data_IF_961606853259
#
_entry.id   IF_961606853259
#
_cell.length_a   1.000
_cell.length_b   1.000
_cell.length_c   1.000
_cell.angle_alpha   90.00
_cell.angle_beta   90.00
_cell.angle_gamma   90.00
#
_symmetry.space_group_name_H-M   'P 1'
#
loop_
_entity.id
_entity.type
_entity.pdbx_description
1 polymer ?
#
# COMPACT_ATOMS: atom_id res chain seq x y z
N UNK A 1 -0.52 -51.48 90.31
CA UNK A 1 -2.08 -51.13 90.32
C UNK A 1 -2.69 -49.98 88.55
N UNK A 2 -3.73 -51.23 88.14
CA UNK A 2 -4.42 -50.17 87.21
C UNK A 2 -5.32 -48.87 88.02
N UNK A 3 -5.63 -47.86 86.79
CA UNK A 3 -6.10 -47.46 85.69
C UNK A 3 -5.84 -46.74 84.82
N UNK A 4 -6.54 -46.81 83.75
CA UNK A 4 -7.49 -46.97 82.67
C UNK A 4 -7.32 -45.43 81.67
N UNK A 5 -7.59 -45.82 80.49
CA UNK A 5 -7.80 -44.75 79.73
C UNK A 5 -9.02 -43.80 79.69
N UNK A 6 -8.88 -42.56 79.15
CA UNK A 6 -10.04 -41.59 78.54
C UNK A 6 -10.18 -41.29 77.15
N UNK A 7 -10.92 -41.90 76.54
CA UNK A 7 -11.03 -41.96 74.85
C UNK A 7 -12.14 -40.32 74.95
N UNK A 8 -11.87 -39.35 74.22
CA UNK A 8 -13.01 -38.72 73.72
C UNK A 8 -12.98 -38.43 72.26
N UNK A 9 -14.36 -39.29 71.93
CA UNK A 9 -14.25 -38.78 70.57
C UNK A 9 -14.14 -37.33 69.84
N UNK A 10 -14.28 -36.99 69.16
CA UNK A 10 -14.57 -35.43 68.53
C UNK A 10 -15.33 -35.91 66.83
N UNK A 11 -16.62 -35.73 66.65
CA UNK A 11 -17.62 -35.91 65.13
C UNK A 11 -16.76 -34.97 63.92
N UNK A 12 -16.52 -35.61 63.04
CA UNK A 12 -16.37 -35.11 61.75
C UNK A 12 -17.71 -34.29 61.21
N UNK A 13 -17.03 -32.96 60.92
CA UNK A 13 -18.05 -32.05 60.40
C UNK A 13 -17.33 -31.47 58.83
N UNK A 14 -17.88 -32.36 57.81
CA UNK A 14 -17.47 -31.55 56.32
C UNK A 14 -18.05 -30.43 56.43
N UNK A 15 -17.78 -29.18 55.73
CA UNK A 15 -17.99 -27.85 55.27
C UNK A 15 -17.21 -28.23 53.89
N UNK A 16 -18.59 -27.95 53.21
CA UNK A 16 -18.09 -27.63 52.08
C UNK A 16 -18.33 -25.87 51.56
N UNK A 17 -17.02 -25.60 50.86
CA UNK A 17 -17.03 -24.14 50.51
C UNK A 17 -16.40 -24.00 49.32
N UNK A 18 -17.57 -23.53 48.38
CA UNK A 18 -17.06 -23.84 46.88
C UNK A 18 -16.05 -22.52 46.14
N UNK A 19 -15.15 -23.21 45.26
CA UNK A 19 -14.96 -22.82 44.23
C UNK A 19 -15.54 -21.27 43.48
N UNK A 20 -15.02 -20.44 43.95
CA UNK A 20 -15.52 -18.94 43.32
C UNK A 20 -14.72 -18.63 42.45
N UNK A 21 -15.18 -18.93 40.80
CA UNK A 21 -14.93 -18.85 39.65
C UNK A 21 -14.43 -17.19 39.37
N UNK A 22 -13.37 -16.39 39.71
CA UNK A 22 -13.10 -15.39 39.74
C UNK A 22 -13.34 -15.18 38.18
N UNK A 23 -14.51 -13.88 37.82
CA UNK A 23 -14.18 -13.61 36.95
C UNK A 23 -13.11 -12.73 35.85
N UNK A 24 -12.59 -13.60 34.63
CA UNK A 24 -11.16 -13.38 34.23
C UNK A 24 -11.58 -11.43 34.05
N UNK A 25 -11.25 -10.80 34.23
CA UNK A 25 -11.11 -9.70 34.33
C UNK A 25 -10.45 -9.05 32.96
N UNK A 26 -11.44 -8.49 32.28
CA UNK A 26 -11.40 -8.31 30.78
C UNK A 26 -10.25 -7.87 30.42
N UNK A 27 -10.19 -8.80 28.91
CA UNK A 27 -9.40 -8.32 27.94
C UNK A 27 -10.08 -7.04 27.37
N UNK A 28 -9.76 -5.71 28.04
CA UNK A 28 -9.72 -4.24 27.45
C UNK A 28 -8.83 -4.53 26.24
N UNK A 29 -9.75 -4.84 25.21
CA UNK A 29 -9.57 -5.06 23.46
C UNK A 29 -9.27 -2.97 23.57
N UNK A 30 -7.69 -2.41 24.05
CA UNK A 30 -8.15 -1.41 23.39
C UNK A 30 -8.26 -1.06 21.70
N UNK A 31 -9.41 -0.69 21.72
CA UNK A 31 -10.10 -0.37 20.51
C UNK A 31 -9.07 0.67 19.46
N UNK A 32 -8.50 0.49 18.52
CA UNK A 32 -7.48 0.55 17.85
C UNK A 32 -8.12 1.89 17.12
N UNK A 33 -7.46 2.78 18.30
CA UNK A 33 -7.81 4.35 17.45
C UNK A 33 -7.80 4.96 16.47
N UNK A 34 -7.46 4.17 15.63
CA UNK A 34 -6.69 4.42 14.23
C UNK A 34 -7.71 4.55 13.75
N UNK A 35 -7.49 5.63 12.20
CA UNK A 35 -8.57 5.66 11.16
C UNK A 35 -9.42 4.93 10.62
N UNK A 36 -10.22 4.44 10.18
CA UNK A 36 -10.59 3.77 9.09
C UNK A 36 -9.73 3.08 7.98
N UNK A 37 -9.20 2.30 7.56
CA UNK A 37 -8.43 1.58 6.20
C UNK A 37 -8.85 2.50 5.00
N UNK A 38 -7.99 3.13 4.61
CA UNK A 38 -8.10 3.34 3.40
C UNK A 38 -8.82 2.58 2.26
N UNK A 39 -9.64 2.84 1.31
CA UNK A 39 -10.50 2.23 0.21
C UNK A 39 -9.09 1.58 -0.82
N UNK A 40 -9.24 1.06 -1.26
CA UNK A 40 -8.14 0.34 -2.32
C UNK A 40 -8.31 0.90 -4.02
N UNK A 41 -9.86 1.79 -3.53
CA UNK A 41 -10.67 2.21 -5.11
C UNK A 41 -10.77 1.73 -6.23
N UNK A 42 -11.78 1.35 -6.72
CA UNK A 42 -12.51 0.82 -8.17
C UNK A 42 -11.19 0.66 -9.09
N UNK A 43 -11.33 -0.55 -9.87
CA UNK A 43 -10.65 -0.63 -11.32
C UNK A 43 -11.24 0.56 -12.15
N UNK A 44 -10.05 1.13 -12.64
CA UNK A 44 -10.53 2.24 -13.75
C UNK A 44 -9.82 1.47 -14.58
N UNK A 45 -9.13 0.31 -15.14
CA UNK A 45 -8.66 -0.10 -16.19
C UNK A 45 -9.58 -0.33 -17.42
N UNK A 46 -9.56 -0.33 -18.86
CA UNK A 46 -10.06 -0.50 -19.61
C UNK A 46 -9.15 -1.35 -20.88
N UNK A 47 -9.52 -2.27 -21.35
CA UNK A 47 -9.32 -2.45 -22.80
C UNK A 47 -9.45 -1.44 -23.68
N UNK A 48 -8.49 -1.14 -24.51
CA UNK A 48 -8.31 -0.58 -25.59
C UNK A 48 -8.15 -0.40 -27.16
N UNK A 49 -8.62 0.11 -28.08
CA UNK A 49 -7.65 -0.07 -29.46
C UNK A 49 -6.53 0.68 -29.53
N UNK A 50 -5.26 0.84 -29.70
CA UNK A 50 -4.17 1.35 -29.24
C UNK A 50 -2.94 1.03 -30.40
N UNK A 51 -3.26 1.71 -31.07
CA UNK A 51 -2.07 1.45 -32.55
C UNK A 51 -0.96 2.24 -32.39
N UNK A 52 0.21 1.50 -32.02
CA UNK A 52 1.56 1.72 -31.86
C UNK A 52 2.85 0.78 -32.22
N UNK A 53 4.04 1.53 -32.34
CA UNK A 53 5.31 0.80 -32.85
C UNK A 53 5.86 0.03 -31.59
N UNK A 54 5.58 0.32 -30.34
CA UNK A 54 5.89 -0.13 -29.40
C UNK A 54 5.71 -1.47 -28.95
N UNK A 55 6.57 -2.30 -28.69
CA UNK A 55 6.51 -3.83 -28.19
C UNK A 55 5.28 -4.37 -26.87
N UNK A 56 5.42 -5.25 -27.03
CA UNK A 56 4.20 -5.82 -26.28
C UNK A 56 4.99 -5.95 -24.78
N UNK A 57 3.85 -5.62 -23.32
CA UNK A 57 4.79 -5.00 -22.53
C UNK A 57 5.39 -4.14 -21.97
N UNK A 58 5.18 -3.03 -23.09
CA UNK A 58 5.77 -1.58 -23.06
C UNK A 58 4.58 -0.85 -22.13
N UNK A 59 4.95 -0.35 -21.39
CA UNK A 59 4.37 0.78 -20.57
C UNK A 59 4.80 2.26 -21.55
N UNK A 60 3.69 2.65 -21.81
CA UNK A 60 3.34 4.10 -22.43
C UNK A 60 2.60 4.93 -21.54
N UNK A 61 3.04 6.21 -20.88
CA UNK A 61 2.35 6.89 -20.46
C UNK A 61 1.70 8.42 -21.18
N UNK A 62 1.09 8.89 -21.12
CA UNK A 62 0.35 9.71 -21.55
C UNK A 62 -0.30 10.87 -20.87
N UNK A 63 0.38 12.04 -20.35
CA UNK A 63 0.26 12.79 -19.50
C UNK A 63 -1.15 13.86 -19.52
N UNK A 64 -0.94 14.29 -20.54
CA UNK A 64 -1.70 15.04 -20.93
C UNK A 64 -3.38 14.59 -21.03
N UNK A 65 -3.70 12.70 -21.52
CA UNK A 65 -4.63 11.57 -21.55
C UNK A 65 -4.95 11.31 -19.90
N UNK A 66 -3.85 11.75 -19.25
CA UNK A 66 -4.05 11.17 -17.65
C UNK A 66 -4.00 9.48 -18.07
N UNK A 67 -3.08 9.16 -19.06
CA UNK A 67 -3.37 7.34 -19.19
C UNK A 67 -2.37 7.30 -18.73
N UNK A 68 -1.94 5.55 -18.45
CA UNK A 68 -1.05 4.67 -18.74
C UNK A 68 -1.90 3.71 -19.37
N UNK A 69 -0.75 3.34 -20.59
CA UNK A 69 -1.05 2.15 -21.27
C UNK A 69 -0.04 1.13 -21.81
N UNK A 70 -0.57 -0.20 -20.79
CA UNK A 70 0.43 -1.88 -21.48
C UNK A 70 -0.01 -1.85 -22.67
N UNK A 71 1.00 -2.39 -23.28
CA UNK A 71 0.73 -2.93 -24.90
C UNK A 71 0.40 -4.20 -24.25
N UNK A 72 -0.59 -5.28 -25.01
CA UNK A 72 -0.75 -6.37 -24.67
C UNK A 72 -0.37 -6.87 -26.12
N UNK A 73 -0.73 -6.24 -27.11
CA UNK A 73 -0.59 -6.60 -28.42
C UNK A 73 -1.69 -6.83 -29.29
N UNK A 74 -1.50 -7.36 -30.69
CA UNK A 74 -2.60 -6.87 -31.95
C UNK A 74 -3.71 -5.13 -31.79
N UNK A 75 -2.65 -4.51 -31.94
CA UNK A 75 -3.16 -3.17 -31.71
C UNK A 75 -3.73 -2.92 -30.77
N UNK A 76 -3.96 -3.24 -29.31
CA UNK A 76 -4.26 -3.12 -28.39
C UNK A 76 -3.86 -2.63 -27.02
N UNK A 77 -4.08 -2.18 -26.21
CA UNK A 77 -3.52 -1.48 -24.57
C UNK A 77 -4.53 -1.83 -23.37
N UNK A 78 -3.96 -2.12 -22.37
CA UNK A 78 -4.84 -2.17 -21.22
C UNK A 78 -4.66 -0.74 -20.79
N UNK A 79 -5.25 0.26 -20.59
CA UNK A 79 -5.77 1.82 -20.40
C UNK A 79 -5.79 1.61 -18.85
N UNK A 80 -5.01 2.63 -18.22
CA UNK A 80 -5.21 2.65 -16.44
C UNK A 80 -5.13 4.42 -16.37
N UNK A 81 -6.57 4.39 -15.77
CA UNK A 81 -6.46 5.68 -15.40
C UNK A 81 -5.29 6.28 -14.11
N UNK A 82 -4.61 7.54 -14.63
CA UNK A 82 -3.53 8.06 -13.76
C UNK A 82 -3.84 9.64 -13.42
N UNK A 83 -3.10 9.48 -12.04
CA UNK A 83 -3.18 11.57 -11.90
C UNK A 83 -1.48 11.37 -11.93
N UNK A 84 -1.19 12.57 -12.78
CA UNK A 84 0.29 13.06 -12.58
C UNK A 84 0.65 14.24 -11.95
N UNK A 85 1.69 13.91 -11.03
CA UNK A 85 2.07 15.20 -10.62
C UNK A 85 2.77 16.13 -11.01
N UNK A 86 2.68 17.79 -10.33
CA UNK A 86 2.92 19.04 -10.87
C UNK A 86 4.27 18.49 -11.48
N UNK A 87 5.55 17.79 -11.06
CA UNK A 87 6.64 17.41 -11.46
C UNK A 87 6.70 16.89 -12.60
N UNK A 88 5.37 15.66 -12.42
CA UNK A 88 5.72 14.97 -13.59
C UNK A 88 5.35 15.66 -15.13
N UNK A 89 4.41 16.42 -14.44
CA UNK A 89 4.71 17.43 -16.61
C UNK A 89 5.37 17.56 -16.94
N UNK A 90 6.64 17.94 -16.47
CA UNK A 90 7.76 18.62 -17.03
C UNK A 90 8.44 17.46 -17.93
N UNK A 91 8.50 16.68 -17.49
CA UNK A 91 8.98 15.24 -17.57
C UNK A 91 8.71 14.38 -18.79
N UNK A 92 9.81 14.29 -19.78
CA UNK A 92 9.58 13.28 -20.87
C UNK A 92 10.61 12.64 -21.28
N UNK A 93 10.76 11.13 -21.98
CA UNK A 93 11.32 10.23 -22.27
C UNK A 93 11.39 8.93 -22.06
N UNK A 94 12.31 8.06 -22.31
CA UNK A 94 12.10 6.20 -22.00
C UNK A 94 12.83 6.45 -20.62
N UNK A 95 12.43 5.25 -19.91
CA UNK A 95 13.12 4.77 -18.52
C UNK A 95 13.05 3.34 -18.79
N UNK A 96 12.86 2.41 -17.45
CA UNK A 96 12.89 1.13 -17.51
C UNK A 96 12.21 1.16 -15.69
N UNK A 97 11.64 -0.17 -15.86
CA UNK A 97 10.90 -0.42 -14.23
C UNK A 97 12.05 -0.72 -13.81
N UNK A 98 13.01 -0.48 -12.90
CA UNK A 98 14.00 -0.85 -12.35
C UNK A 98 14.10 -1.63 -10.74
N UNK A 99 13.18 -1.60 -10.33
CA UNK A 99 12.90 -1.68 -9.15
C UNK A 99 11.25 -1.76 -8.85
N UNK A 100 10.51 -2.77 -7.91
CA UNK A 100 9.32 -2.98 -7.51
C UNK A 100 8.95 -3.35 -6.23
N UNK A 101 8.11 -2.96 -5.22
CA UNK A 101 8.16 -2.68 -3.62
C UNK A 101 7.00 -3.09 -3.52
N UNK A 102 6.07 -3.68 -2.74
CA UNK A 102 5.13 -4.25 -1.97
C UNK A 102 4.99 -3.45 -1.10
N UNK A 103 4.08 -2.79 -0.51
CA UNK A 103 3.59 -1.75 0.90
C UNK A 103 4.76 -0.84 1.02
N UNK A 104 5.18 -0.25 0.11
CA UNK A 104 6.83 0.40 0.02
C UNK A 104 6.49 1.74 1.42
N UNK A 105 7.19 1.98 2.19
CA UNK A 105 7.87 2.99 2.65
C UNK A 105 8.01 3.83 1.72
N UNK A 106 7.98 5.23 2.05
CA UNK A 106 7.79 6.72 2.03
C UNK A 106 8.88 7.99 2.33
N UNK A 107 10.06 7.97 1.73
CA UNK A 107 10.56 9.15 2.46
C UNK A 107 10.62 10.31 1.12
N UNK A 108 9.88 10.95 1.49
CA UNK A 108 9.92 12.60 0.56
C UNK A 108 11.22 13.24 0.21
N UNK A 109 11.40 13.10 -1.14
CA UNK A 109 12.52 13.97 -1.38
C UNK A 109 12.62 15.09 -0.67
N UNK A 110 14.78 15.47 -1.12
CA UNK A 110 14.87 16.38 -0.14
C UNK A 110 14.32 17.88 -0.62
N UNK A 111 14.00 18.52 -1.91
CA UNK A 111 13.28 19.02 -2.69
C UNK A 111 12.16 19.30 -2.57
N UNK A 112 11.26 18.41 -1.71
CA UNK A 112 10.09 17.83 -1.58
C UNK A 112 10.05 18.83 -0.10
N UNK A 113 10.65 18.23 0.47
CA UNK A 113 10.59 18.38 2.46
C UNK A 113 11.35 20.20 2.69
N UNK A 114 11.96 20.38 1.24
CA UNK A 114 12.39 21.98 1.41
C UNK A 114 11.07 23.02 0.82
N UNK A 115 9.92 22.89 0.39
CA UNK A 115 9.14 23.39 -0.06
C UNK A 115 8.16 23.12 1.01
N UNK A 116 7.83 22.23 1.50
CA UNK A 116 7.00 21.60 2.83
C UNK A 116 7.71 20.87 4.01
N UNK A 117 8.07 21.87 5.12
CA UNK A 117 9.43 21.65 6.09
C UNK A 117 8.23 20.37 7.06
N UNK A 118 7.06 20.70 6.82
CA UNK A 118 6.37 19.71 8.10
C UNK A 118 6.25 17.96 7.46
N UNK A 119 6.68 17.91 6.19
CA UNK A 119 7.11 16.63 5.78
C UNK A 119 7.55 15.83 6.49
N UNK A 120 7.02 14.42 7.27
CA UNK A 120 7.85 13.38 7.73
C UNK A 120 9.07 12.94 7.19
N UNK A 121 10.04 12.92 7.82
CA UNK A 121 11.59 12.25 7.19
C UNK A 121 10.87 10.65 6.47
N UNK A 122 9.68 10.60 7.23
CA UNK A 122 9.87 8.58 6.75
C UNK A 122 8.22 8.73 6.85
N UNK A 123 7.81 8.13 5.98
CA UNK A 123 6.13 7.21 6.33
C UNK A 123 6.22 5.96 6.31
N UNK A 124 6.04 5.03 6.95
CA UNK A 124 6.28 3.58 7.41
C UNK A 124 5.33 2.69 5.97
N UNK A 125 6.13 1.85 5.83
CA UNK A 125 5.10 1.07 5.14
C UNK A 125 3.47 0.68 5.50
N UNK A 126 2.71 0.83 4.48
CA UNK A 126 0.85 0.17 4.95
C UNK A 126 0.05 0.89 4.60
N UNK A 127 -1.27 0.42 4.96
CA UNK A 127 -2.49 1.35 4.03
C UNK A 127 -2.51 2.72 3.66
N UNK A 128 -1.69 3.13 5.07
CA UNK A 128 -1.68 5.10 5.50
C UNK A 128 -0.90 5.56 4.55
N UNK A 129 0.14 4.31 4.00
CA UNK A 129 1.30 5.40 3.00
C UNK A 129 0.75 6.09 1.68
N UNK A 130 1.56 7.59 1.65
CA UNK A 130 0.43 7.83 0.18
C UNK A 130 1.50 6.95 -1.24
N UNK A 131 2.26 6.25 -1.32
CA UNK A 131 2.67 5.16 -2.09
C UNK A 131 1.65 4.19 -2.15
N UNK A 132 0.50 3.96 -1.20
CA UNK A 132 -0.11 2.87 -1.43
C UNK A 132 0.38 1.38 -1.50
N UNK A 133 -0.64 0.76 -2.49
CA UNK A 133 -0.13 -0.68 -2.23
C UNK A 133 1.34 -1.37 -2.84
N UNK A 134 1.34 -0.68 -3.87
CA UNK A 134 2.60 -0.86 -4.59
C UNK A 134 3.38 0.04 -4.91
N UNK A 135 4.47 -0.40 -5.57
CA UNK A 135 5.27 1.27 -6.52
C UNK A 135 6.50 0.57 -7.21
N UNK A 136 6.45 0.58 -8.32
CA UNK A 136 7.10 0.20 -9.66
C UNK A 136 8.19 1.53 -9.91
N UNK A 137 9.76 1.58 -9.37
CA UNK A 137 10.29 2.76 -9.64
C UNK A 137 11.46 2.58 -11.16
N UNK A 138 11.40 3.92 -11.38
CA UNK A 138 11.42 4.25 -12.70
C UNK A 138 13.22 4.71 -12.96
N UNK A 139 14.07 3.56 -13.46
CA UNK A 139 15.39 4.26 -13.76
C UNK A 139 15.73 4.94 -15.31
N UNK A 140 17.12 5.74 -15.50
CA UNK A 140 17.29 5.89 -16.44
C UNK A 140 18.92 5.36 -16.19
N UNK A 141 19.07 4.72 -17.31
CA UNK A 141 20.63 4.26 -17.35
C UNK A 141 21.34 3.69 -16.12
N UNK A 142 20.76 2.73 -15.07
CA UNK A 142 20.81 2.92 -13.99
C UNK A 142 20.53 3.23 -12.61
N UNK A 143 20.20 4.89 -13.12
CA UNK A 143 20.14 5.73 -11.98
C UNK A 143 18.53 6.04 -11.56
N UNK A 144 18.10 6.34 -10.37
CA UNK A 144 16.84 6.28 -9.67
C UNK A 144 16.84 7.90 -10.09
N UNK A 145 15.44 7.83 -10.82
CA UNK A 145 14.61 9.35 -11.56
C UNK A 145 13.67 9.82 -10.68
N UNK A 146 13.83 9.11 -9.28
CA UNK A 146 12.73 9.61 -8.62
C UNK A 146 11.46 9.68 -8.78
N UNK A 147 11.17 9.26 -10.10
CA UNK A 147 9.56 8.91 -10.89
C UNK A 147 9.53 7.72 -10.13
N UNK A 148 8.01 7.29 -10.30
CA UNK A 148 7.56 6.06 -9.40
C UNK A 148 5.88 5.91 -10.06
N UNK A 149 5.60 4.74 -10.72
CA UNK A 149 4.59 4.14 -10.52
C UNK A 149 3.32 3.61 -9.79
N UNK A 150 2.60 4.45 -8.73
CA UNK A 150 2.58 3.97 -7.52
C UNK A 150 1.07 4.07 -7.51
N UNK A 151 0.33 3.36 -6.18
CA UNK A 151 -0.81 3.40 -6.09
C UNK A 151 -1.38 4.28 -5.10
N UNK A 152 -2.12 4.51 -3.86
CA UNK A 152 -2.74 5.97 -3.30
C UNK A 152 -3.39 5.60 -2.22
N UNK A 153 -3.59 6.16 -1.01
CA UNK A 153 -4.08 5.51 0.27
C UNK A 153 -5.78 6.76 0.29
N UNK A 154 -5.60 7.95 -0.92
CA UNK A 154 -6.71 8.45 -1.26
C UNK A 154 -7.17 7.76 -3.22
N UNK A 155 -7.59 6.93 -3.09
CA UNK A 155 -8.09 6.87 -4.77
C UNK A 155 -9.42 7.43 -5.15
N UNK A 156 -9.93 8.25 -4.03
CA UNK A 156 -11.02 9.34 -5.12
C UNK A 156 -10.36 10.76 -5.51
N UNK A 157 -8.97 10.83 -5.52
CA UNK A 157 -7.98 11.95 -6.22
C UNK A 157 -7.42 11.47 -7.62
N UNK A 158 -7.78 10.23 -7.98
CA UNK A 158 -7.21 9.57 -8.94
C UNK A 158 -7.92 10.25 -10.43
N UNK A 159 -7.11 10.86 -11.69
CA UNK A 159 -7.45 11.67 -12.34
C UNK A 159 -7.73 13.05 -12.32
N UNK A 160 -7.33 14.15 -11.04
CA UNK A 160 -7.50 15.18 -10.81
C UNK A 160 -6.01 15.44 -10.87
N UNK A 161 -5.75 16.86 -10.89
CA UNK A 161 -4.33 17.32 -10.78
C UNK A 161 -4.20 17.84 -9.58
N UNK A 162 -3.41 17.43 -9.05
CA UNK A 162 -2.83 18.25 -7.42
C UNK A 162 -1.94 17.37 -6.89
N UNK A 163 -1.55 16.26 -7.52
CA UNK A 163 -0.25 15.48 -6.80
C UNK A 163 0.66 16.33 -6.69
N UNK A 164 1.52 16.12 -5.40
CA UNK A 164 3.04 16.32 -5.45
C UNK A 164 3.96 15.47 -5.92
N UNK A 165 3.29 14.50 -6.38
CA UNK A 165 4.07 13.44 -6.97
C UNK A 165 3.54 12.41 -8.51
N UNK A 166 4.79 12.20 -8.86
CA UNK A 166 4.98 11.25 -9.91
C UNK A 166 3.38 10.40 -10.77
N UNK A 167 3.28 9.19 -10.90
CA UNK A 167 2.21 8.67 -11.57
C UNK A 167 1.39 7.64 -10.35
N UNK A 168 0.28 7.99 -10.24
CA UNK A 168 -0.69 7.50 -9.27
C UNK A 168 -1.83 6.81 -9.87
N UNK A 169 -1.83 5.47 -9.63
CA UNK A 169 -3.10 4.75 -9.59
C UNK A 169 -3.92 4.63 -8.56
N UNK A 170 -5.00 3.52 -8.60
CA UNK A 170 -5.52 3.10 -7.40
C UNK A 170 -4.91 2.29 -6.97
N UNK A 171 -5.06 1.49 -5.31
CA UNK A 171 -4.87 0.47 -5.08
C UNK A 171 -4.97 -1.03 -6.03
N UNK A 172 -5.87 -1.10 -6.47
CA UNK A 172 -6.97 -2.00 -7.36
C UNK A 172 -6.13 -1.93 -8.48
N UNK A 173 -5.58 -1.06 -9.30
CA UNK A 173 -4.98 -1.13 -10.46
C UNK A 173 -3.80 -0.66 -10.63
N UNK A 174 -2.88 -0.38 -9.54
CA UNK A 174 -1.41 -0.58 -9.31
C UNK A 174 -1.36 -2.41 -8.81
N UNK A 175 -1.89 -2.54 -8.20
CA UNK A 175 -1.77 -4.36 -7.70
C UNK A 175 -1.59 -4.97 -9.27
N UNK A 176 -2.94 -5.13 -9.93
CA UNK A 176 -2.82 -5.31 -11.58
C UNK A 176 -1.89 -4.92 -12.21
N UNK A 177 -1.21 -3.75 -12.80
CA UNK A 177 0.10 -3.63 -13.22
C UNK A 177 1.17 -4.23 -12.89
N UNK A 178 1.60 -3.63 -11.42
CA UNK A 178 2.48 -4.66 -11.19
C UNK A 178 2.49 -6.35 -10.92
N UNK A 179 1.93 -6.82 -10.79
CA UNK A 179 1.53 -8.28 -11.04
C UNK A 179 2.04 -8.88 -13.19
N UNK A 180 1.64 -7.60 -14.09
CA UNK A 180 1.71 -7.87 -15.19
C UNK A 180 3.42 -7.74 -15.72
N UNK A 181 3.88 -6.38 -14.98
CA UNK A 181 5.37 -5.81 -15.26
C UNK A 181 6.10 -6.49 -14.73
N UNK A 182 7.47 -7.14 -15.71
CA UNK A 182 8.78 -7.45 -15.11
C UNK A 182 9.68 -6.17 -14.59
N UNK A 183 10.22 -6.65 -13.69
CA UNK A 183 11.41 -5.38 -14.00
C UNK A 183 12.53 -5.71 -15.26
N UNK A 184 13.15 -4.40 -15.41
CA UNK A 184 13.43 -4.34 -17.20
C UNK A 184 12.34 -3.82 -17.74
N UNK A 185 11.26 -3.99 -17.67
CA UNK A 185 10.20 -3.28 -18.74
C UNK A 185 10.35 -1.76 -18.86
N UNK A 186 10.34 -1.64 -20.30
CA UNK A 186 10.51 -0.58 -20.50
C UNK A 186 8.98 0.66 -20.22
N UNK A 187 9.40 1.84 -20.01
CA UNK A 187 8.22 3.02 -19.81
C UNK A 187 9.11 4.15 -21.12
N UNK A 188 7.71 4.35 -22.00
CA UNK A 188 7.75 5.24 -22.43
C UNK A 188 7.10 7.09 -21.97
N UNK A 189 7.53 7.69 -21.52
CA UNK A 189 6.69 9.26 -20.92
C UNK A 189 6.89 10.11 -21.88
N UNK A 190 4.91 10.39 -22.01
CA UNK A 190 4.90 11.42 -23.42
C UNK A 190 3.92 12.59 -22.60
#
# INVERSE_FOLDING_TARGET
MRPASRHRFRLTAACLLGLALAPAAGQTAWADSRPPLPAMGPSLRKTVAFPTAEKIGTIIIRKQEKALYLVTGKGEALRYRISVGRDGFGWTGTVQVGAKTEWPAWRPPREMRARQPELPDMVPSGPYNPLGARALYLLRDGRDTLYRIHGTNDPSGVGFDGTSGCFRLTNTDVIDLFRRVPVGTKVVVQ
#
